data_IF_468753620329
#
_entry.id   IF_468753620329
#
_cell.length_a   1.000
_cell.length_b   1.000
_cell.length_c   1.000
_cell.angle_alpha   90.00
_cell.angle_beta   90.00
_cell.angle_gamma   90.00
#
_symmetry.space_group_name_H-M   'P 1'
#
loop_
_entity.id
_entity.type
_entity.pdbx_description
1 polymer ?
#
# COMPACT_ATOMS: atom_id res chain seq x y z
N UNK A 1 -4.84 8.48 -0.32
CA UNK A 1 -5.62 8.34 -0.23
C UNK A 1 -6.06 7.18 0.45
N UNK A 2 -7.49 6.97 0.99
CA UNK A 2 -7.92 6.21 1.91
C UNK A 2 -8.73 4.60 1.22
N UNK A 3 -8.46 3.57 1.36
CA UNK A 3 -8.82 2.80 0.80
C UNK A 3 -9.28 1.40 1.82
N UNK A 4 -10.27 0.70 1.62
CA UNK A 4 -10.46 -0.89 2.29
C UNK A 4 -9.66 -1.91 1.65
N UNK A 5 -9.77 -2.55 2.96
CA UNK A 5 -8.72 -3.51 2.21
C UNK A 5 -9.63 -5.41 2.47
N UNK A 6 -9.11 -5.86 2.14
CA UNK A 6 -9.97 -7.32 2.25
C UNK A 6 -10.31 -7.72 3.80
N UNK A 7 -9.05 -7.56 4.82
CA UNK A 7 -8.98 -7.47 5.85
C UNK A 7 -9.83 -6.73 6.77
N UNK A 8 -10.97 -5.86 6.02
CA UNK A 8 -12.20 -4.52 6.15
C UNK A 8 -11.30 -3.72 7.43
N UNK A 9 -10.15 -3.40 7.37
CA UNK A 9 -9.51 -2.43 8.16
C UNK A 9 -9.09 -1.40 6.92
N UNK A 10 -9.27 -0.28 7.15
CA UNK A 10 -8.87 0.72 6.28
C UNK A 10 -7.67 0.88 6.22
N UNK A 11 -6.68 1.62 4.63
CA UNK A 11 -5.12 1.78 4.64
C UNK A 11 -4.83 2.88 4.04
N UNK A 12 -4.31 3.86 4.45
CA UNK A 12 -3.86 5.21 4.11
C UNK A 12 -3.01 5.12 3.15
N UNK A 13 -2.53 6.10 2.55
CA UNK A 13 -1.32 5.89 1.46
C UNK A 13 -0.97 7.74 1.53
N UNK A 14 0.16 8.35 1.47
CA UNK A 14 0.54 9.78 1.57
C UNK A 14 1.95 9.49 0.55
N UNK A 15 2.00 10.80 -0.46
CA UNK A 15 3.04 10.79 -1.35
C UNK A 15 2.44 11.30 -2.42
N UNK A 16 3.63 11.32 -3.08
CA UNK A 16 3.59 11.72 -5.13
C UNK A 16 4.47 11.07 -5.56
N UNK A 17 3.96 10.96 -6.53
CA UNK A 17 5.31 10.29 -8.37
C UNK A 17 4.96 9.27 -7.46
N UNK A 18 6.51 8.47 -7.19
CA UNK A 18 6.73 7.21 -7.01
C UNK A 18 7.00 7.26 -5.49
N UNK A 19 6.69 7.85 -4.77
CA UNK A 19 7.01 8.29 -3.48
C UNK A 19 6.05 8.17 -2.62
N UNK A 20 5.88 6.73 -2.12
CA UNK A 20 4.21 6.82 -1.23
C UNK A 20 4.58 5.98 -0.10
N UNK A 21 4.15 6.08 1.42
CA UNK A 21 4.10 5.78 2.58
C UNK A 21 2.82 5.56 2.66
N UNK A 22 2.84 4.04 3.13
CA UNK A 22 1.31 3.06 3.71
C UNK A 22 1.25 3.08 5.13
N UNK A 23 0.21 3.58 5.65
CA UNK A 23 -0.35 3.56 6.74
C UNK A 23 1.27 4.31 7.75
N UNK A 24 1.63 5.41 7.22
CA UNK A 24 3.08 5.78 7.91
C UNK A 24 3.91 5.25 8.48
N UNK A 25 3.96 3.77 8.35
CA UNK A 25 4.96 2.82 8.30
C UNK A 25 5.72 2.27 7.24
N UNK A 26 5.56 2.28 5.91
CA UNK A 26 5.50 1.29 5.27
C UNK A 26 5.92 2.44 3.67
N UNK A 27 6.91 2.40 3.43
CA UNK A 27 7.34 2.80 2.41
C UNK A 27 7.19 1.67 0.59
N UNK A 28 6.37 2.46 -0.39
CA UNK A 28 6.48 1.60 -1.86
C UNK A 28 8.03 1.70 -2.41
N UNK A 29 8.58 0.65 -2.19
CA UNK A 29 9.87 0.26 -3.31
C UNK A 29 9.77 0.38 -4.77
N UNK A 30 9.06 0.09 -5.07
CA UNK A 30 8.15 -0.13 -6.72
C UNK A 30 6.72 -0.66 -6.58
N UNK A 31 6.48 0.50 -7.63
CA UNK A 31 5.34 1.12 -7.17
C UNK A 31 4.59 0.23 -9.09
N UNK A 32 3.34 0.37 -9.00
CA UNK A 32 3.09 0.24 -10.89
C UNK A 32 2.87 -1.06 -11.23
N UNK A 33 3.80 -2.17 -10.70
CA UNK A 33 3.88 -3.23 -11.38
C UNK A 33 2.42 -3.68 -11.86
N UNK A 34 2.76 -4.02 -13.22
CA UNK A 34 1.23 -4.41 -13.57
C UNK A 34 1.31 -5.91 -13.67
N UNK A 35 0.06 -6.64 -13.72
CA UNK A 35 -0.24 -7.97 -13.76
C UNK A 35 -1.67 -8.42 -14.51
N UNK A 36 -1.63 -9.72 -14.82
CA UNK A 36 -2.95 -9.89 -15.40
C UNK A 36 -4.28 -9.30 -15.30
N UNK A 37 -4.76 -9.25 -13.83
CA UNK A 37 -5.67 -8.97 -12.82
C UNK A 37 -5.70 -7.73 -12.42
N UNK A 38 -4.32 -6.89 -11.87
CA UNK A 38 -4.32 -5.90 -10.81
C UNK A 38 -2.97 -5.23 -11.19
N UNK A 39 -2.73 -4.28 -10.37
CA UNK A 39 -1.58 -4.13 -9.92
C UNK A 39 -1.15 -3.96 -8.87
N UNK A 40 0.38 -4.30 -8.96
CA UNK A 40 1.29 -4.31 -7.40
C UNK A 40 2.26 -3.26 -7.08
N UNK A 41 2.22 -3.11 -5.99
CA UNK A 41 2.98 -2.43 -5.21
C UNK A 41 3.87 -2.86 -3.96
N UNK A 42 5.20 -2.97 -4.05
CA UNK A 42 5.91 -3.56 -3.39
C UNK A 42 6.53 -2.69 -2.40
N UNK A 43 6.21 -3.84 -1.18
CA UNK A 43 6.24 -2.72 0.32
C UNK A 43 7.90 -3.11 0.79
N UNK A 44 8.29 -2.50 1.77
CA UNK A 44 9.10 -2.79 2.37
C UNK A 44 8.84 -3.17 4.19
N UNK A 45 8.25 -3.04 4.38
CA UNK A 45 7.47 -3.55 5.61
C UNK A 45 5.85 -4.30 5.94
N UNK A 46 5.89 -5.31 6.31
CA UNK A 46 4.66 -5.97 6.69
C UNK A 46 3.12 -5.34 7.37
N UNK A 47 2.72 -5.39 6.55
CA UNK A 47 1.47 -4.30 7.64
C UNK A 47 0.20 -5.38 8.34
N UNK A 48 0.39 -5.20 9.28
CA UNK A 48 0.32 -5.82 10.58
C UNK A 48 -1.45 -5.24 10.41
N UNK A 49 -2.52 -6.30 10.44
CA UNK A 49 -4.15 -5.81 11.03
C UNK A 49 -4.04 -5.36 12.54
N UNK A 50 -4.43 -5.00 12.97
CA UNK A 50 -4.90 -4.09 14.57
C UNK A 50 -5.59 -4.69 14.86
N UNK A 51 -6.30 -5.97 14.57
CA UNK A 51 -7.58 -6.83 15.19
C UNK A 51 -8.62 -6.54 15.09
#
# INVERSE_FOLDING_TARGET
GTYDTLQKSPLTTKGSGENYTVNDTSKVVCGNVPTANATVHIVDTVLMPKS
#
